data_IF_453048384856
#
_entry.id   IF_453048384856
#
_cell.length_a   1.000
_cell.length_b   1.000
_cell.length_c   1.000
_cell.angle_alpha   90.00
_cell.angle_beta   90.00
_cell.angle_gamma   90.00
#
_symmetry.space_group_name_H-M   'P 1'
#
loop_
_entity.id
_entity.type
_entity.pdbx_description
1 polymer ?
#
# COMPACT_ATOMS: atom_id res chain seq x y z
N UNK A 1 83.93 -25.18 11.15
CA UNK A 1 84.48 -24.60 9.89
C UNK A 1 83.43 -24.55 9.33
N UNK A 2 83.27 -23.00 8.68
CA UNK A 2 83.32 -22.90 6.97
C UNK A 2 82.71 -21.31 7.03
N UNK A 3 83.86 -21.06 6.15
CA UNK A 3 83.98 -19.38 5.72
C UNK A 3 82.89 -18.98 4.78
N UNK A 4 82.75 -17.37 5.10
CA UNK A 4 81.90 -16.37 4.52
C UNK A 4 82.18 -16.72 3.00
N UNK A 5 81.55 -16.11 2.47
CA UNK A 5 82.07 -14.27 1.24
C UNK A 5 81.13 -13.85 1.59
N UNK A 6 81.89 -12.29 1.65
CA UNK A 6 81.07 -11.22 2.11
C UNK A 6 81.00 -11.26 0.35
N UNK A 7 79.59 -9.92 -0.06
CA UNK A 7 79.46 -9.66 -0.99
C UNK A 7 79.09 -7.92 -0.98
N UNK A 8 80.50 -7.06 -1.65
CA UNK A 8 80.40 -5.79 -1.74
C UNK A 8 79.12 -5.81 -2.81
N UNK A 9 78.27 -4.64 -2.69
CA UNK A 9 77.42 -4.37 -3.35
C UNK A 9 77.55 -2.53 -3.32
N UNK A 10 78.24 -1.50 -3.59
CA UNK A 10 77.74 -0.12 -3.81
C UNK A 10 76.72 0.68 -4.01
N UNK A 11 76.52 1.82 -3.60
CA UNK A 11 74.65 2.04 -3.13
C UNK A 11 74.12 2.05 -4.57
N UNK A 12 72.86 1.91 -4.22
CA UNK A 12 71.77 2.35 -5.38
C UNK A 12 71.40 4.14 -4.56
N UNK A 13 71.11 5.26 -5.51
CA UNK A 13 71.44 6.24 -5.86
C UNK A 13 69.71 6.43 -5.20
N UNK A 14 68.86 7.21 -4.46
CA UNK A 14 67.66 8.31 -4.39
C UNK A 14 67.99 9.14 -5.06
N UNK A 15 66.95 9.10 -6.22
CA UNK A 15 66.68 10.18 -6.95
C UNK A 15 65.60 11.00 -6.11
N UNK A 16 66.10 11.78 -5.86
CA UNK A 16 65.43 13.58 -5.14
C UNK A 16 64.71 14.52 -6.13
N UNK A 17 63.59 14.22 -6.88
CA UNK A 17 63.24 15.39 -7.18
C UNK A 17 63.31 15.47 -8.75
N UNK A 18 62.31 15.35 -9.90
CA UNK A 18 62.43 15.66 -11.10
C UNK A 18 62.80 17.12 -11.46
N UNK A 19 63.59 17.87 -11.67
CA UNK A 19 63.90 19.20 -12.44
C UNK A 19 62.89 19.44 -13.54
N UNK A 20 61.85 20.30 -13.02
CA UNK A 20 61.22 20.82 -14.08
C UNK A 20 61.65 21.96 -14.76
N UNK A 21 61.93 21.90 -15.84
CA UNK A 21 62.67 23.15 -16.30
C UNK A 21 60.97 24.44 -16.67
N UNK A 22 61.54 25.45 -15.81
CA UNK A 22 60.37 26.44 -16.31
C UNK A 22 61.00 27.41 -16.79
N UNK A 23 60.19 27.72 -18.10
CA UNK A 23 60.69 28.83 -19.22
C UNK A 23 59.79 29.66 -18.88
N UNK A 24 60.30 31.08 -18.69
CA UNK A 24 59.95 32.09 -17.81
C UNK A 24 59.43 33.47 -18.87
N UNK A 25 59.61 33.07 -20.44
CA UNK A 25 59.73 34.00 -21.45
C UNK A 25 58.21 33.65 -22.35
N UNK A 26 57.60 32.49 -21.74
CA UNK A 26 55.67 32.60 -22.11
C UNK A 26 55.00 32.75 -21.51
N UNK A 27 54.70 34.36 -21.97
CA UNK A 27 53.55 35.18 -20.78
C UNK A 27 52.13 34.15 -21.11
N UNK A 28 51.86 33.16 -21.24
CA UNK A 28 50.85 32.69 -21.52
C UNK A 28 50.39 31.59 -20.13
N UNK A 29 49.63 32.11 -19.17
CA UNK A 29 49.36 31.60 -18.00
C UNK A 29 48.51 30.09 -18.52
N UNK A 30 48.95 28.57 -18.79
CA UNK A 30 48.27 27.25 -19.41
C UNK A 30 47.77 27.22 -17.70
N UNK A 31 46.60 27.72 -17.87
CA UNK A 31 45.54 27.54 -16.55
C UNK A 31 44.88 25.83 -16.63
N UNK A 32 46.06 24.79 -15.84
CA UNK A 32 45.66 23.32 -15.51
C UNK A 32 44.22 23.31 -14.95
N UNK A 33 43.56 23.51 -15.58
CA UNK A 33 41.97 22.96 -15.18
C UNK A 33 42.25 21.66 -13.99
N UNK A 34 41.68 22.33 -12.54
CA UNK A 34 42.06 21.10 -11.90
C UNK A 34 40.56 20.38 -11.84
N UNK A 35 41.11 19.13 -12.22
CA UNK A 35 40.74 17.88 -12.23
C UNK A 35 39.93 17.75 -11.60
N UNK A 36 38.44 17.58 -11.18
CA UNK A 36 37.68 17.48 -9.93
C UNK A 36 38.67 15.85 -8.98
N UNK A 37 39.21 15.68 -8.24
CA UNK A 37 39.85 14.60 -7.53
C UNK A 37 38.37 14.21 -7.19
N UNK A 38 37.57 12.82 -7.40
CA UNK A 38 36.92 12.51 -7.35
C UNK A 38 37.28 11.83 -6.26
N UNK A 39 38.12 12.07 -5.02
CA UNK A 39 37.59 10.71 -4.10
C UNK A 39 36.84 9.85 -3.70
N UNK A 40 37.25 8.50 -4.01
CA UNK A 40 36.10 7.33 -4.04
C UNK A 40 35.74 7.74 -2.05
N UNK A 41 34.28 7.70 -2.28
CA UNK A 41 33.63 7.21 -0.51
C UNK A 41 33.98 6.47 -0.55
N UNK A 42 35.17 6.26 0.90
CA UNK A 42 35.51 4.87 1.38
C UNK A 42 34.99 5.00 3.17
N UNK A 43 33.49 4.75 3.03
CA UNK A 43 32.78 4.90 4.06
C UNK A 43 33.24 3.59 4.85
N UNK A 44 34.29 2.60 4.85
CA UNK A 44 34.54 2.04 5.63
C UNK A 44 35.92 2.17 6.55
N UNK A 45 36.47 3.14 5.69
CA UNK A 45 37.95 3.94 6.48
C UNK A 45 37.25 5.05 7.31
N UNK A 46 36.28 5.77 7.39
CA UNK A 46 35.94 7.10 7.86
C UNK A 46 34.80 6.08 9.44
N UNK A 47 34.10 4.59 9.36
CA UNK A 47 33.97 3.71 10.39
C UNK A 47 34.63 3.34 11.29
N UNK A 48 35.83 3.03 10.75
CA UNK A 48 37.07 2.95 11.80
C UNK A 48 37.47 3.93 12.50
N UNK A 49 37.84 5.17 11.87
CA UNK A 49 38.10 6.39 12.57
C UNK A 49 37.40 6.69 13.77
N UNK A 50 35.90 6.59 13.52
CA UNK A 50 34.87 6.95 14.67
C UNK A 50 34.72 6.13 15.38
N UNK A 51 35.32 4.54 15.08
CA UNK A 51 35.11 3.44 16.32
C UNK A 51 36.14 3.73 17.30
N UNK A 52 37.46 4.21 17.15
CA UNK A 52 38.59 4.44 17.36
C UNK A 52 38.11 5.55 18.77
N UNK A 53 37.75 6.62 18.34
CA UNK A 53 37.58 7.78 18.95
C UNK A 53 36.00 7.66 19.68
N UNK A 54 35.27 6.77 19.53
CA UNK A 54 34.36 6.67 20.20
C UNK A 54 34.79 5.53 21.54
N UNK A 55 35.55 4.57 21.26
CA UNK A 55 35.99 3.65 22.09
C UNK A 55 36.82 4.39 23.12
N UNK A 56 37.70 5.23 22.91
CA UNK A 56 38.87 6.39 23.47
C UNK A 56 37.66 7.14 24.61
N UNK A 57 36.16 7.60 24.35
CA UNK A 57 35.49 8.40 24.45
C UNK A 57 34.57 7.85 25.83
N UNK A 58 34.18 6.53 25.58
CA UNK A 58 33.78 5.43 26.99
C UNK A 58 34.76 5.07 27.86
N UNK A 59 36.13 5.04 27.48
CA UNK A 59 37.01 4.82 28.05
C UNK A 59 37.60 6.03 29.41
N UNK A 60 37.08 6.99 28.81
CA UNK A 60 37.18 8.19 29.92
C UNK A 60 36.02 8.77 30.87
N UNK A 61 35.00 8.35 30.36
CA UNK A 61 33.56 8.69 30.87
C UNK A 61 32.90 7.37 30.85
N UNK A 62 32.89 6.43 31.69
CA UNK A 62 32.18 5.56 31.65
C UNK A 62 30.55 5.28 32.13
N UNK A 63 30.67 6.47 33.34
CA UNK A 63 29.13 6.65 33.18
C UNK A 63 28.28 6.81 32.01
N UNK A 64 28.72 7.91 31.14
CA UNK A 64 28.33 8.38 30.10
C UNK A 64 27.78 7.36 28.82
N UNK A 65 28.83 6.67 29.07
CA UNK A 65 28.27 4.85 28.33
C UNK A 65 27.11 4.12 28.84
N UNK A 66 26.74 4.26 30.32
CA UNK A 66 26.35 4.01 31.35
C UNK A 66 24.47 4.67 30.85
N UNK A 67 24.87 5.63 31.32
CA UNK A 67 23.60 6.77 30.63
C UNK A 67 23.36 6.59 29.22
N UNK A 68 23.97 6.18 28.04
CA UNK A 68 23.54 6.16 27.16
C UNK A 68 22.86 4.92 26.44
N UNK A 69 23.40 3.86 27.41
CA UNK A 69 23.08 2.25 26.92
C UNK A 69 21.00 2.10 27.78
N UNK A 70 21.47 3.09 28.66
CA UNK A 70 20.16 3.30 29.62
C UNK A 70 18.79 4.32 28.96
N UNK A 71 19.20 4.93 27.95
CA UNK A 71 18.19 5.73 26.94
C UNK A 71 17.98 4.91 26.01
N UNK A 72 18.68 4.02 25.76
CA UNK A 72 18.86 3.06 24.80
C UNK A 72 18.02 2.17 24.91
N UNK A 73 17.96 2.16 26.18
CA UNK A 73 16.92 1.05 26.62
C UNK A 73 15.80 1.21 27.22
N UNK A 74 15.32 2.94 27.07
CA UNK A 74 13.94 3.39 27.37
C UNK A 74 13.68 3.69 26.20
N UNK A 75 14.40 4.03 25.66
CA UNK A 75 13.91 4.15 24.30
C UNK A 75 13.33 3.11 23.02
N UNK A 76 14.10 1.58 23.13
CA UNK A 76 13.42 0.67 22.72
C UNK A 76 12.54 0.38 23.72
N UNK A 77 12.35 0.14 25.35
CA UNK A 77 10.98 0.01 25.85
C UNK A 77 9.71 1.08 25.33
N UNK A 78 9.91 1.85 25.63
CA UNK A 78 8.95 3.28 24.61
C UNK A 78 8.63 2.82 23.50
N UNK A 79 9.63 2.59 22.98
CA UNK A 79 9.30 2.01 21.19
C UNK A 79 8.04 0.81 21.15
N UNK A 80 8.70 -0.62 21.95
CA UNK A 80 8.41 -1.88 22.43
C UNK A 80 6.41 -1.40 22.70
N UNK A 81 6.61 -0.74 23.88
CA UNK A 81 4.93 0.00 24.49
C UNK A 81 4.59 0.46 23.86
N UNK A 82 4.79 1.38 22.69
CA UNK A 82 3.62 2.46 21.51
C UNK A 82 3.57 0.78 20.10
N UNK A 83 4.77 0.34 19.66
CA UNK A 83 3.96 -1.04 18.72
C UNK A 83 3.52 -2.09 19.57
N UNK A 84 3.43 -1.90 21.20
CA UNK A 84 2.46 -3.07 21.94
C UNK A 84 1.68 -2.73 22.17
N UNK A 85 1.07 -1.65 22.18
CA UNK A 85 0.02 -0.88 22.16
C UNK A 85 -0.93 -0.42 21.72
N UNK A 86 -0.17 -0.36 20.06
CA UNK A 86 -0.85 -0.71 18.83
C UNK A 86 -1.23 -2.02 18.30
N UNK A 87 -0.89 -3.47 18.93
CA UNK A 87 -1.08 -4.22 19.10
C UNK A 87 -1.87 -4.62 20.04
N UNK A 88 -1.46 -4.45 21.71
CA UNK A 88 -2.04 -4.83 22.19
C UNK A 88 -3.25 -4.62 22.89
N UNK A 89 -3.93 -3.39 22.29
CA UNK A 89 -5.17 -2.86 22.25
C UNK A 89 -6.07 -3.07 21.51
N UNK A 90 -5.73 -4.22 19.95
CA UNK A 90 -6.53 -4.94 18.98
C UNK A 90 -5.61 -6.87 19.22
N UNK A 91 -4.84 -6.75 20.11
CA UNK A 91 -4.47 -8.43 20.40
C UNK A 91 -4.50 -8.69 21.94
N UNK A 92 -5.34 -8.50 22.60
CA UNK A 92 -6.17 -8.68 23.44
C UNK A 92 -7.17 -9.61 23.31
N UNK A 93 -7.11 -10.83 22.21
CA UNK A 93 -8.18 -11.26 21.64
C UNK A 93 -7.78 -12.63 20.92
N UNK A 94 -6.36 -13.06 21.12
CA UNK A 94 -6.62 -14.27 20.85
C UNK A 94 -6.61 -15.74 21.70
N UNK A 95 -8.28 -15.33 22.45
CA UNK A 95 -8.75 -16.41 22.60
C UNK A 95 -9.20 -17.53 21.67
N UNK A 96 -7.95 -18.70 21.62
CA UNK A 96 -8.32 -19.60 20.52
C UNK A 96 -9.28 -20.12 21.66
N UNK A 97 -10.62 -19.57 22.74
CA UNK A 97 -11.58 -20.45 22.87
C UNK A 97 -12.15 -20.83 21.31
N UNK A 98 -12.24 -22.18 21.19
CA UNK A 98 -13.45 -22.84 20.41
C UNK A 98 -14.94 -21.83 20.90
N UNK A 99 -15.17 -20.35 20.21
CA UNK A 99 -16.45 -20.23 20.30
C UNK A 99 -17.26 -21.15 18.89
N UNK A 100 -18.11 -21.59 19.85
CA UNK A 100 -19.55 -22.22 19.13
C UNK A 100 -18.90 -21.51 17.66
N UNK A 101 -19.35 -22.32 16.78
CA UNK A 101 -19.95 -22.35 15.10
C UNK A 101 -21.09 -21.11 15.45
N UNK A 102 -22.24 -21.29 16.54
CA UNK A 102 -22.92 -20.67 16.66
C UNK A 102 -22.80 -19.21 17.67
N UNK A 103 -21.88 -18.65 17.61
CA UNK A 103 -20.98 -17.62 17.93
C UNK A 103 -20.64 -16.51 17.45
N UNK A 104 -20.44 -16.94 15.99
CA UNK A 104 -20.22 -15.93 15.01
C UNK A 104 -21.92 -15.17 14.81
N UNK A 105 -21.86 -13.90 13.87
CA UNK A 105 -23.18 -13.13 13.97
C UNK A 105 -24.01 -13.97 12.28
N UNK A 106 -23.04 -14.44 11.53
CA UNK A 106 -23.17 -14.91 10.48
C UNK A 106 -23.12 -16.68 10.28
N UNK A 107 -23.13 -17.00 10.97
CA UNK A 107 -22.51 -18.36 11.23
C UNK A 107 -22.84 -19.44 10.10
N UNK A 108 -24.30 -19.77 9.35
CA UNK A 108 -25.15 -19.96 8.79
C UNK A 108 -24.89 -19.89 7.03
N UNK A 109 -23.97 -18.51 6.81
CA UNK A 109 -23.71 -18.07 5.63
C UNK A 109 -22.78 -18.84 5.11
N UNK A 110 -21.99 -19.42 4.04
CA UNK A 110 -21.11 -20.10 3.51
C UNK A 110 -20.66 -19.43 2.27
N UNK A 111 -21.25 -18.46 1.24
CA UNK A 111 -21.15 -18.10 -0.03
C UNK A 111 -20.83 -16.58 0.22
N UNK A 112 -20.06 -16.02 -0.42
CA UNK A 112 -19.37 -14.57 -0.62
C UNK A 112 -19.67 -13.75 -1.68
N UNK A 113 -20.71 -12.92 -1.41
CA UNK A 113 -21.08 -11.71 -3.07
C UNK A 113 -20.42 -10.79 -2.52
N UNK A 114 -18.81 -10.62 -3.49
CA UNK A 114 -18.19 -9.22 -3.19
C UNK A 114 -18.45 -8.42 -4.19
N UNK A 115 -19.34 -7.41 -3.94
CA UNK A 115 -19.04 -5.85 -5.03
C UNK A 115 -18.04 -5.02 -4.96
N UNK A 116 -17.09 -4.79 -5.83
CA UNK A 116 -15.77 -4.15 -5.79
C UNK A 116 -16.34 -2.40 -5.85
N UNK A 117 -16.18 -1.67 -4.87
CA UNK A 117 -16.18 0.04 -5.49
C UNK A 117 -14.65 0.28 -5.73
N UNK A 118 -14.91 1.29 -6.93
CA UNK A 118 -14.58 2.28 -7.80
C UNK A 118 -15.00 3.75 -7.74
N UNK A 119 -15.70 4.25 -7.28
CA UNK A 119 -16.40 5.67 -6.74
C UNK A 119 -17.19 5.73 -5.67
N UNK A 120 -17.34 6.53 -5.58
CA UNK A 120 -18.48 7.20 -4.31
C UNK A 120 -19.26 7.64 -4.65
N UNK A 121 -20.54 7.85 -4.65
CA UNK A 121 -21.68 8.65 -4.38
C UNK A 121 -21.58 9.55 -3.31
N UNK A 122 -21.63 10.97 -4.14
CA UNK A 122 -21.66 12.07 -3.45
C UNK A 122 -23.06 12.58 -3.61
N UNK A 123 -23.77 12.62 -4.25
CA UNK A 123 -25.07 13.70 -4.25
C UNK A 123 -25.30 13.96 -3.36
N UNK A 124 -25.75 15.28 -3.11
CA UNK A 124 -26.28 16.03 -1.81
C UNK A 124 -27.30 16.56 -2.37
N UNK A 125 -27.53 16.74 -3.45
CA UNK A 125 -29.36 16.83 -3.80
C UNK A 125 -29.45 15.68 -4.66
N UNK A 126 -31.02 15.23 -4.83
CA UNK A 126 -31.48 14.26 -5.10
C UNK A 126 -31.78 13.74 -6.59
N UNK A 127 -29.92 14.17 -6.83
CA UNK A 127 -29.92 13.95 -8.61
C UNK A 127 -30.10 12.56 -8.95
N UNK A 128 -30.43 12.58 -10.62
CA UNK A 128 -30.06 10.65 -10.86
C UNK A 128 -29.07 9.79 -10.49
N UNK A 129 -29.15 8.93 -9.78
CA UNK A 129 -27.87 8.06 -9.33
C UNK A 129 -27.28 8.09 -10.77
N UNK A 130 -27.44 7.64 -11.78
CA UNK A 130 -26.73 7.12 -12.74
C UNK A 130 -26.81 8.11 -13.34
N UNK A 131 -26.02 9.75 -13.03
CA UNK A 131 -25.52 10.28 -13.53
C UNK A 131 -24.16 10.94 -13.09
N UNK A 132 -23.02 11.00 -14.00
CA UNK A 132 -21.93 11.00 -13.70
C UNK A 132 -21.50 12.01 -12.71
N UNK A 133 -22.61 13.68 -12.61
CA UNK A 133 -22.19 14.47 -11.35
C UNK A 133 -22.64 14.00 -10.12
N UNK A 134 -23.54 12.71 -10.21
CA UNK A 134 -23.63 12.67 -8.88
C UNK A 134 -22.88 11.49 -7.65
N UNK A 135 -21.48 10.83 -8.83
CA UNK A 135 -20.32 9.92 -8.14
C UNK A 135 -19.07 11.06 -8.15
N UNK A 136 -17.85 10.96 -7.45
CA UNK A 136 -17.11 11.11 -7.31
C UNK A 136 -15.99 10.28 -8.31
N UNK A 137 -15.75 10.87 -9.52
CA UNK A 137 -15.08 10.15 -10.42
C UNK A 137 -13.20 10.84 -10.66
N UNK A 138 -12.87 10.11 -11.08
CA UNK A 138 -11.55 10.50 -11.45
C UNK A 138 -11.19 11.00 -13.00
N UNK A 139 -10.11 11.44 -13.46
CA UNK A 139 -10.39 11.81 -14.82
C UNK A 139 -10.89 10.89 -15.95
N UNK A 140 -10.18 9.59 -15.69
CA UNK A 140 -10.03 8.37 -16.88
C UNK A 140 -11.65 7.72 -16.31
N UNK A 141 -12.48 7.88 -15.33
CA UNK A 141 -13.79 7.48 -15.10
C UNK A 141 -14.78 8.25 -15.99
N UNK A 142 -14.67 9.38 -15.98
CA UNK A 142 -15.57 10.91 -16.62
C UNK A 142 -15.57 9.78 -18.33
N UNK A 143 -16.39 8.36 -18.14
CA UNK A 143 -16.85 8.45 -19.92
C UNK A 143 -18.54 8.28 -19.50
N UNK A 144 -18.89 8.74 -20.51
CA UNK A 144 -20.19 8.47 -20.35
C UNK A 144 -21.02 7.46 -20.32
N UNK A 145 -21.98 7.04 -19.30
CA UNK A 145 -22.53 5.96 -18.55
C UNK A 145 -21.32 5.45 -17.49
N UNK A 146 -20.70 5.41 -17.43
CA UNK A 146 -19.71 5.00 -16.13
C UNK A 146 -20.76 5.18 -14.77
N UNK A 147 -21.17 6.06 -14.19
CA UNK A 147 -22.31 5.79 -13.22
C UNK A 147 -23.07 4.82 -13.19
N UNK A 148 -23.66 4.58 -14.59
CA UNK A 148 -24.76 3.60 -14.60
C UNK A 148 -24.10 2.19 -14.40
N UNK A 149 -22.63 1.88 -15.13
CA UNK A 149 -22.31 0.58 -14.62
C UNK A 149 -21.97 0.27 -13.16
N UNK A 150 -21.88 1.67 -12.31
CA UNK A 150 -21.60 1.46 -10.57
C UNK A 150 -22.84 0.53 -10.03
N UNK A 151 -23.80 1.65 -10.71
CA UNK A 151 -25.41 1.32 -9.95
C UNK A 151 -25.95 -0.36 -10.26
N UNK A 152 -25.54 -0.31 -11.82
CA UNK A 152 -25.63 -1.82 -12.17
C UNK A 152 -25.40 -3.11 -11.45
N UNK A 153 -23.68 -2.86 -10.69
CA UNK A 153 -23.37 -3.35 -9.85
C UNK A 153 -23.67 -3.93 -8.66
N UNK A 154 -24.08 -3.04 -8.07
CA UNK A 154 -24.78 -3.05 -7.12
C UNK A 154 -25.82 -3.47 -6.68
N UNK A 155 -26.57 -3.39 -8.20
CA UNK A 155 -27.98 -4.01 -7.87
C UNK A 155 -27.88 -5.48 -8.28
N UNK A 156 -26.63 -6.15 -9.47
CA UNK A 156 -26.83 -7.40 -8.99
C UNK A 156 -25.77 -8.27 -8.40
N UNK A 157 -25.09 -7.17 -7.88
CA UNK A 157 -24.88 -7.85 -6.48
C UNK A 157 -25.93 -8.86 -5.60
N UNK A 158 -26.78 -7.32 -5.36
CA UNK A 158 -27.97 -7.87 -4.50
C UNK A 158 -28.98 -8.83 -5.24
N UNK A 159 -29.44 -9.07 -6.43
CA UNK A 159 -29.84 -9.58 -7.05
C UNK A 159 -29.00 -10.81 -6.90
N UNK A 160 -27.64 -11.27 -7.10
CA UNK A 160 -27.29 -12.50 -7.05
C UNK A 160 -27.53 -13.21 -5.54
N UNK A 161 -27.07 -12.30 -4.34
CA UNK A 161 -27.87 -12.38 -3.21
C UNK A 161 -29.17 -12.91 -2.94
N UNK A 162 -30.11 -12.29 -3.55
CA UNK A 162 -31.39 -12.57 -2.91
C UNK A 162 -31.39 -14.30 -3.61
N UNK A 163 -30.92 -14.74 -4.51
CA UNK A 163 -30.94 -16.32 -4.96
C UNK A 163 -30.48 -16.96 -4.20
N UNK A 164 -29.41 -16.59 -3.26
CA UNK A 164 -28.87 -17.51 -2.27
C UNK A 164 -28.43 -17.14 -0.86
N UNK A 165 -29.75 -17.84 -0.53
CA UNK A 165 -30.34 -17.77 1.33
C UNK A 165 -28.95 -18.15 1.92
N UNK A 166 -27.76 -18.43 1.86
CA UNK A 166 -26.65 -19.04 2.40
C UNK A 166 -25.79 -18.03 1.85
N UNK A 167 -25.58 -16.89 0.94
CA UNK A 167 -24.62 -15.77 0.42
C UNK A 167 -24.69 -14.52 1.67
N UNK A 168 -23.31 -14.45 2.03
CA UNK A 168 -23.17 -12.78 2.04
C UNK A 168 -22.86 -11.90 1.37
N UNK A 169 -23.41 -10.73 1.28
CA UNK A 169 -23.40 -9.25 0.28
C UNK A 169 -22.46 -8.85 1.19
N UNK A 170 -21.31 -8.44 0.30
CA UNK A 170 -20.08 -7.64 0.98
C UNK A 170 -19.54 -6.28 0.00
N UNK A 171 -20.39 -4.98 0.16
CA UNK A 171 -19.64 -3.69 -1.15
C UNK A 171 -18.56 -3.60 0.05
N UNK A 172 -17.37 -3.95 -1.06
CA UNK A 172 -16.10 -3.81 -0.50
C UNK A 172 -15.08 -2.57 -1.31
N UNK A 173 -14.33 -1.48 -0.35
CA UNK A 173 -13.87 -0.66 -1.00
C UNK A 173 -14.02 0.93 0.02
N UNK A 174 -12.94 1.50 0.25
CA UNK A 174 -12.06 1.84 1.09
C UNK A 174 -12.86 3.62 1.05
N UNK A 175 -11.88 4.63 2.11
CA UNK A 175 -11.56 6.17 1.41
C UNK A 175 -10.98 6.08 0.70
N UNK A 176 -10.76 5.85 -0.44
CA UNK A 176 -9.40 6.18 -1.52
C UNK A 176 -9.43 7.89 -1.94
N UNK A 177 -10.43 8.22 -1.59
CA UNK A 177 -10.48 9.88 -2.40
C UNK A 177 -10.49 10.97 -1.31
N UNK A 178 -9.46 11.43 -1.20
CA UNK A 178 -9.01 12.89 -0.07
C UNK A 178 -10.28 13.76 -0.32
N UNK A 179 -10.52 13.95 -1.70
CA UNK A 179 -11.84 14.80 -1.55
C UNK A 179 -13.10 14.83 -1.89
N UNK A 180 -13.58 13.41 -1.48
CA UNK A 180 -14.87 12.88 -1.21
C UNK A 180 -15.23 12.90 0.40
N UNK A 181 -14.43 13.10 1.02
CA UNK A 181 -15.11 13.41 2.43
C UNK A 181 -14.50 12.05 2.99
N UNK A 182 -14.66 12.16 4.20
CA UNK A 182 -14.99 10.68 5.11
C UNK A 182 -16.03 9.47 4.80
N UNK A 183 -15.89 9.70 3.55
CA UNK A 183 -17.24 8.09 2.80
C UNK A 183 -16.30 7.12 2.38
N UNK A 184 -16.66 6.07 2.34
CA UNK A 184 -15.80 4.43 1.70
C UNK A 184 -16.80 4.34 0.77
N UNK A 185 -16.27 3.94 -0.36
CA UNK A 185 -17.04 3.59 -1.49
C UNK A 185 -17.71 2.55 -1.52
N UNK A 186 -18.02 1.52 -0.19
CA UNK A 186 -18.61 0.23 0.33
C UNK A 186 -19.92 1.14 1.00
N UNK A 187 -19.89 2.40 1.62
CA UNK A 187 -21.16 2.61 2.46
C UNK A 187 -21.25 3.22 1.40
N UNK A 188 -21.25 4.01 0.40
CA UNK A 188 -21.52 5.03 -0.53
C UNK A 188 -22.28 3.65 -1.15
N UNK A 189 -21.78 2.74 -1.95
CA UNK A 189 -22.72 1.33 -2.30
C UNK A 189 -24.14 0.99 -1.57
N UNK A 190 -23.57 0.57 -1.00
CA UNK A 190 -24.30 0.42 0.61
C UNK A 190 -25.68 1.45 0.54
N UNK A 191 -25.75 2.87 0.56
CA UNK A 191 -26.55 3.75 0.64
C UNK A 191 -27.37 3.76 -0.52
N UNK A 192 -26.84 3.54 -1.70
CA UNK A 192 -27.31 3.73 -2.99
C UNK A 192 -28.51 2.45 -3.03
N UNK A 193 -27.99 1.01 -2.54
CA UNK A 193 -28.71 -0.11 -2.95
C UNK A 193 -30.20 0.78 -1.34
N UNK A 194 -29.94 0.86 -0.40
CA UNK A 194 -30.97 1.45 0.42
C UNK A 194 -31.81 2.51 0.11
N UNK A 195 -31.48 3.60 -0.53
CA UNK A 195 -31.88 4.71 -1.15
C UNK A 195 -32.75 4.32 -1.68
N UNK A 196 -32.84 2.70 -3.03
CA UNK A 196 -33.86 2.13 -4.11
C UNK A 196 -34.60 1.36 -3.82
N UNK A 197 -34.22 1.00 -2.25
CA UNK A 197 -35.15 0.14 -1.60
C UNK A 197 -35.01 -1.31 -2.11
N UNK A 198 -33.74 -1.49 -2.99
CA UNK A 198 -33.76 -2.90 -3.40
C UNK A 198 -33.12 -4.13 -2.82
N UNK A 199 -33.13 -4.10 -1.13
CA UNK A 199 -32.89 -4.96 -0.24
C UNK A 199 -33.92 -5.92 0.10
N UNK A 200 -35.56 -5.22 -0.18
CA UNK A 200 -36.72 -6.20 0.50
C UNK A 200 -36.89 -5.46 1.53
N UNK A 201 -38.02 -6.15 1.67
CA UNK A 201 -38.70 -6.20 3.21
C UNK A 201 -38.14 -7.38 3.81
N UNK A 202 -37.85 -6.83 5.43
CA UNK A 202 -37.74 -7.28 6.68
C UNK A 202 -36.86 -8.63 6.58
N UNK A 203 -37.40 -9.67 5.86
CA UNK A 203 -36.70 -11.21 5.58
C UNK A 203 -35.21 -11.12 4.66
N UNK A 204 -35.13 -9.87 4.41
CA UNK A 204 -34.61 -9.96 2.65
C UNK A 204 -32.90 -9.70 2.43
N UNK A 205 -32.53 -9.65 1.80
CA UNK A 205 -30.95 -9.30 1.38
C UNK A 205 -30.41 -8.36 2.57
N UNK A 206 -30.96 -7.57 2.88
CA UNK A 206 -30.85 -6.25 3.61
C UNK A 206 -29.82 -6.81 5.11
N UNK A 207 -30.26 -7.75 5.72
CA UNK A 207 -29.74 -8.36 6.98
C UNK A 207 -28.57 -8.47 6.66
N UNK A 208 -28.21 -9.35 5.46
CA UNK A 208 -27.06 -9.96 4.74
C UNK A 208 -26.19 -9.27 4.02
N UNK A 209 -26.25 -7.82 3.95
CA UNK A 209 -25.28 -6.98 3.05
C UNK A 209 -25.06 -5.82 4.14
N UNK A 210 -23.28 -5.99 3.91
CA UNK A 210 -22.57 -5.42 5.16
C UNK A 210 -21.26 -4.70 3.88
N UNK A 211 -20.77 -3.93 4.64
CA UNK A 211 -19.40 -2.65 4.04
C UNK A 211 -18.13 -3.54 4.67
N UNK A 212 -17.33 -3.63 3.52
CA UNK A 212 -15.70 -3.56 3.59
C UNK A 212 -15.07 -2.39 3.41
N UNK A 213 -14.29 -1.35 4.37
CA UNK A 213 -14.34 -0.05 3.94
C UNK A 213 -12.90 -0.05 4.24
N UNK A 214 -11.87 -0.73 4.15
CA UNK A 214 -10.31 -0.77 4.31
C UNK A 214 -9.51 -0.80 3.08
N UNK A 215 -10.17 -1.67 1.95
CA UNK A 215 -9.65 -1.98 0.24
C UNK A 215 -9.81 -0.73 0.13
N UNK A 216 -7.68 -0.28 -0.59
CA UNK A 216 -7.55 0.87 -1.56
C UNK A 216 -7.28 0.28 -3.47
N UNK A 217 -7.43 -0.93 -3.35
CA UNK A 217 -7.24 -1.25 -4.70
C UNK A 217 -7.96 -2.77 -5.07
N UNK A 218 -7.76 -3.47 -5.74
CA UNK A 218 -8.86 -4.34 -6.26
C UNK A 218 -8.45 -5.62 -5.74
N UNK A 219 -7.02 -5.52 -5.29
CA UNK A 219 -6.41 -7.02 -4.37
C UNK A 219 -6.73 -7.15 -2.51
N UNK A 220 -6.73 -5.81 -3.15
CA UNK A 220 -7.01 -5.63 -1.14
C UNK A 220 -8.91 -6.14 -0.76
N UNK A 221 -9.56 -5.18 -1.99
CA UNK A 221 -11.06 -5.66 -2.15
C UNK A 221 -11.33 -7.13 -2.05
N UNK A 222 -10.69 -8.00 -3.00
CA UNK A 222 -10.89 -9.25 -2.69
C UNK A 222 -10.15 -9.80 -1.33
N UNK A 223 -9.30 -9.54 -0.94
CA UNK A 223 -8.76 -9.79 0.22
C UNK A 223 -9.49 -9.57 1.48
N UNK A 224 -9.19 -8.48 2.08
CA UNK A 224 -10.37 -8.41 2.70
C UNK A 224 -11.79 -8.42 2.69
N UNK A 225 -12.55 -8.73 1.74
CA UNK A 225 -13.51 -9.34 1.65
C UNK A 225 -13.40 -10.53 2.09
N UNK A 226 -12.66 -11.25 2.10
CA UNK A 226 -12.53 -13.05 2.65
C UNK A 226 -12.53 -12.69 4.05
N UNK A 227 -11.32 -11.65 3.91
CA UNK A 227 -11.35 -11.59 6.03
C UNK A 227 -12.19 -11.16 6.59
N UNK A 228 -12.76 -10.48 6.14
CA UNK A 228 -14.23 -9.72 6.61
C UNK A 228 -15.54 -10.75 7.00
N UNK A 229 -15.22 -11.95 5.27
CA UNK A 229 -16.46 -12.72 5.64
C UNK A 229 -16.08 -14.11 6.85
N UNK A 230 -14.82 -14.03 7.33
CA UNK A 230 -14.58 -15.30 8.30
C UNK A 230 -15.01 -14.17 9.71
N UNK A 231 -14.20 -13.21 9.63
CA UNK A 231 -14.64 -12.50 10.88
C UNK A 231 -15.95 -12.93 11.28
N UNK A 232 -16.89 -12.65 10.23
CA UNK A 232 -18.55 -12.38 10.49
C UNK A 232 -19.06 -13.80 10.76
N UNK A 233 -18.39 -14.97 9.81
CA UNK A 233 -19.17 -16.17 9.53
C UNK A 233 -18.22 -17.48 10.48
N UNK A 234 -16.94 -17.14 11.19
CA UNK A 234 -16.21 -18.05 11.51
C UNK A 234 -15.45 -19.03 10.65
N UNK A 235 -15.71 -19.06 9.22
CA UNK A 235 -15.13 -19.91 8.15
C UNK A 235 -14.86 -18.48 6.80
N UNK A 236 -13.74 -20.04 5.71
CA UNK A 236 -13.74 -19.29 5.04
C UNK A 236 -14.98 -19.16 4.13
N UNK A 237 -15.27 -18.58 2.75
CA UNK A 237 -16.16 -18.70 2.01
C UNK A 237 -16.35 -20.18 1.13
N UNK A 238 -17.16 -20.50 1.05
CA UNK A 238 -17.20 -22.27 0.29
C UNK A 238 -17.08 -21.57 -1.34
N UNK A 239 -17.80 -20.64 -1.59
CA UNK A 239 -17.89 -19.83 -3.02
C UNK A 239 -17.61 -18.36 -3.56
N UNK A 240 -16.97 -17.91 -4.18
CA UNK A 240 -16.84 -16.60 -3.57
C UNK A 240 -17.04 -16.05 -5.65
N UNK A 241 -18.20 -14.91 -5.52
CA UNK A 241 -18.76 -14.51 -6.62
C UNK A 241 -18.00 -12.89 -6.53
N UNK A 242 -17.83 -12.42 -7.54
CA UNK A 242 -17.33 -11.44 -8.07
C UNK A 242 -17.83 -10.72 -9.03
N UNK A 243 -18.04 -9.42 -8.36
CA UNK A 243 -18.73 -8.01 -8.84
C UNK A 243 -17.67 -6.90 -9.46
N UNK A 244 -17.48 -7.14 -10.15
CA UNK A 244 -17.06 -5.80 -10.81
C UNK A 244 -16.88 -5.32 -12.25
N UNK A 245 -16.52 -4.19 -12.52
CA UNK A 245 -16.22 -3.57 -13.69
C UNK A 245 -15.41 -4.34 -14.67
N UNK A 246 -16.03 -4.86 -15.63
CA UNK A 246 -15.47 -5.83 -16.42
C UNK A 246 -14.91 -4.59 -17.61
N UNK A 247 -14.09 -4.53 -17.66
CA UNK A 247 -13.62 -3.57 -18.68
C UNK A 247 -13.74 -3.89 -20.28
N UNK A 248 -13.70 -5.27 -20.30
CA UNK A 248 -14.28 -5.71 -21.89
C UNK A 248 -15.42 -5.78 -22.32
N UNK A 249 -16.37 -5.82 -21.22
CA UNK A 249 -17.63 -5.35 -21.80
C UNK A 249 -18.24 -4.00 -22.29
N UNK A 250 -17.37 -3.25 -21.63
CA UNK A 250 -17.65 -1.68 -21.68
C UNK A 250 -17.07 -1.33 -23.11
N UNK A 251 -15.75 -2.00 -23.53
CA UNK A 251 -15.68 -1.86 -25.12
C UNK A 251 -16.22 -2.78 -25.99
N UNK A 252 -16.80 -3.72 -25.57
CA UNK A 252 -18.08 -4.28 -26.77
C UNK A 252 -19.45 -3.82 -26.84
N UNK A 253 -20.01 -3.22 -25.77
CA UNK A 253 -20.94 -2.28 -25.72
C UNK A 253 -20.86 -1.09 -26.33
N UNK A 254 -19.25 -0.30 -25.78
CA UNK A 254 -19.21 1.31 -26.84
C UNK A 254 -19.43 0.39 -28.58
N UNK A 255 -19.00 -0.72 -28.85
CA UNK A 255 -18.88 -0.97 -30.15
C UNK A 255 -20.04 -0.97 -30.94
N UNK A 256 -20.91 -2.14 -30.17
CA UNK A 256 -22.43 -2.20 -30.30
C UNK A 256 -22.93 -1.12 -30.56
N UNK A 257 -22.59 0.20 -29.62
CA UNK A 257 -23.49 1.33 -29.64
C UNK A 257 -23.38 1.86 -30.99
N UNK A 258 -21.52 2.23 -31.23
CA UNK A 258 -21.27 2.50 -32.21
C UNK A 258 -21.79 1.83 -33.70
N UNK A 259 -21.88 0.64 -33.65
CA UNK A 259 -22.18 0.22 -34.84
C UNK A 259 -23.84 0.22 -34.93
N UNK A 260 -24.90 0.14 -34.10
CA UNK A 260 -26.19 0.59 -34.01
C UNK A 260 -26.48 2.33 -34.78
N UNK A 261 -25.40 3.18 -34.37
CA UNK A 261 -25.67 4.76 -34.89
C UNK A 261 -25.17 4.63 -36.25
N UNK A 262 -24.42 3.89 -36.67
CA UNK A 262 -24.17 3.58 -38.44
C UNK A 262 -24.81 3.19 -38.87
N UNK A 263 -26.19 2.45 -38.44
CA UNK A 263 -26.97 1.46 -39.39
C UNK A 263 -28.59 2.87 -39.41
N UNK A 264 -28.64 3.38 -38.31
CA UNK A 264 -29.81 4.48 -38.48
C UNK A 264 -29.21 6.21 -39.53
N UNK A 265 -28.32 5.29 -40.28
CA UNK A 265 -27.88 6.78 -40.63
C UNK A 265 -27.52 6.02 -42.35
N UNK A 266 -28.40 4.75 -42.72
CA UNK A 266 -28.07 4.32 -44.15
C UNK A 266 -29.54 4.16 -44.33
#
# INVERSE_FOLDING_TARGET
>A
MNNYPFGSQAPKSFPAYPKTEFDLESGTAIKRTRKPKNSPFHPLRMIKSFGNRFHHFFKLHPLMGLFLALCFVLALAMILSLYGTQYGVQSGGYVKSDMGFDDYPFSKLQNLVMVAGHSIYTSSSCGKIEKEDSWFLESYQKNPGQAATFVTHIHEGIEIVARDDSALLLFSGGETRRDAGPRSEAQSYWAVADSKGWFGKEESVKWRALTEEHARDSFENLLFSVCRFRELTGTYPQNITFVMENRVGALEKLASDQGEKLTDVM
#
